data_IF_198785476926
#
_entry.id   IF_198785476926
#
_cell.length_a   1.000
_cell.length_b   1.000
_cell.length_c   1.000
_cell.angle_alpha   90.00
_cell.angle_beta   90.00
_cell.angle_gamma   90.00
#
_symmetry.space_group_name_H-M   'P 1'
#
loop_
_entity.id
_entity.type
_entity.pdbx_description
1 polymer ?
#
# COMPACT_ATOMS: atom_id res chain seq x y z
N UNK A 1 -10.65 -1.28 -16.58
CA UNK A 1 -9.12 -0.72 -16.59
C UNK A 1 -8.69 0.71 -17.03
N UNK A 2 -8.05 1.52 -16.56
CA UNK A 2 -7.59 2.48 -16.85
C UNK A 2 -6.65 2.70 -17.87
N UNK A 3 -6.84 3.80 -18.96
CA UNK A 3 -5.03 3.68 -20.01
C UNK A 3 -4.04 4.34 -18.95
N UNK A 4 -3.02 4.70 -18.52
CA UNK A 4 -2.33 5.75 -17.26
C UNK A 4 -0.93 5.42 -18.10
N UNK A 5 -0.28 6.33 -17.81
CA UNK A 5 1.36 6.11 -17.49
C UNK A 5 1.83 4.85 -16.48
N UNK A 6 2.76 4.04 -16.51
CA UNK A 6 2.81 3.40 -16.11
C UNK A 6 4.54 4.13 -15.31
N UNK A 7 5.60 3.51 -14.51
CA UNK A 7 6.62 4.00 -13.67
C UNK A 7 7.59 4.53 -14.63
N UNK A 8 7.74 4.02 -16.05
CA UNK A 8 8.50 4.74 -16.99
C UNK A 8 8.31 5.49 -17.69
N UNK A 9 6.64 6.13 -17.64
CA UNK A 9 5.82 7.01 -18.76
C UNK A 9 5.49 6.99 -19.46
N UNK A 10 5.59 5.27 -19.86
CA UNK A 10 4.65 4.57 -20.72
C UNK A 10 3.69 4.10 -20.74
N UNK A 11 2.38 4.39 -21.55
CA UNK A 11 1.17 3.82 -21.59
C UNK A 11 0.98 2.71 -21.51
N UNK A 12 0.61 2.55 -20.04
CA UNK A 12 -0.33 0.77 -19.85
C UNK A 12 -1.48 0.47 -19.24
N UNK A 13 -2.32 -0.09 -19.56
CA UNK A 13 -3.37 -0.45 -18.70
C UNK A 13 -3.65 -0.98 -17.12
N UNK A 14 -4.05 -0.08 -16.35
CA UNK A 14 -3.96 -0.33 -15.08
C UNK A 14 -5.67 -0.34 -14.58
N UNK A 15 -5.90 -1.89 -13.51
CA UNK A 15 -6.85 -2.14 -12.91
C UNK A 15 -7.06 -1.55 -11.90
N UNK A 16 -8.36 -0.88 -11.47
CA UNK A 16 -8.83 0.06 -10.95
C UNK A 16 -10.55 -1.00 -9.85
N UNK A 17 -10.31 -0.87 -8.79
CA UNK A 17 -11.58 -1.08 -8.21
C UNK A 17 -12.57 0.18 -7.96
N UNK A 18 -13.90 -0.02 -7.77
CA UNK A 18 -14.70 0.61 -8.05
C UNK A 18 -15.71 0.07 -7.48
N UNK A 19 -15.86 0.76 -6.23
CA UNK A 19 -16.73 0.13 -4.85
C UNK A 19 -18.54 0.43 -4.97
N UNK A 20 -18.37 1.66 -5.42
CA UNK A 20 -19.76 2.06 -5.95
C UNK A 20 -19.66 3.58 -6.65
N UNK A 21 -20.50 4.27 -6.58
CA UNK A 21 -20.81 5.50 -7.82
C UNK A 21 -20.00 6.80 -7.57
N UNK A 22 -19.24 6.18 -5.76
CA UNK A 22 -18.50 7.42 -5.10
C UNK A 22 -17.01 6.82 -5.03
N UNK A 23 -17.09 5.73 -4.92
CA UNK A 23 -15.87 4.56 -4.35
C UNK A 23 -15.21 3.93 -4.94
N UNK A 24 -13.48 4.20 -5.07
CA UNK A 24 -12.90 3.71 -5.74
C UNK A 24 -11.88 2.87 -4.97
N UNK A 25 -11.02 1.93 -5.37
CA UNK A 25 -9.75 1.73 -4.93
C UNK A 25 -8.84 1.33 -6.12
N UNK A 26 -7.66 2.15 -5.63
CA UNK A 26 -6.45 2.50 -6.18
C UNK A 26 -4.79 1.69 -5.68
N UNK A 27 -4.72 0.82 -6.30
CA UNK A 27 -3.06 0.07 -6.10
C UNK A 27 -2.07 0.38 -6.71
N UNK A 28 -1.05 0.87 -6.03
CA UNK A 28 0.21 1.45 -6.40
C UNK A 28 0.85 0.59 -7.42
N UNK A 29 0.50 -0.73 -6.61
CA UNK A 29 1.54 -1.96 -7.56
C UNK A 29 0.94 -1.97 -9.09
N UNK A 30 -0.71 -1.75 -9.03
CA UNK A 30 -0.58 -1.69 -10.74
C UNK A 30 -0.48 -1.13 -11.66
N UNK A 31 -0.18 -0.14 -10.77
CA UNK A 31 0.23 1.39 -11.88
C UNK A 31 1.96 1.09 -11.60
N UNK A 32 2.56 1.34 -10.64
CA UNK A 32 4.07 2.02 -10.59
C UNK A 32 5.04 0.16 -9.68
N UNK A 33 4.22 -0.62 -9.75
CA UNK A 33 4.47 -1.68 -9.58
C UNK A 33 5.91 -2.00 -9.24
N UNK A 34 6.92 -2.47 -8.61
CA UNK A 34 7.92 -3.31 -8.77
C UNK A 34 8.53 -4.57 -9.36
N UNK A 35 7.43 -4.84 -9.84
CA UNK A 35 6.99 -6.34 -10.62
C UNK A 35 6.55 -6.01 -11.53
N UNK A 36 6.47 -4.77 -12.03
CA UNK A 36 6.57 -4.46 -14.10
C UNK A 36 8.16 -4.41 -14.61
N UNK A 37 8.23 -5.39 -15.08
CA UNK A 37 9.62 -4.75 -16.04
C UNK A 37 9.05 -3.99 -16.71
N UNK A 38 8.33 -3.38 -17.68
CA UNK A 38 8.90 -2.44 -18.05
C UNK A 38 9.14 -0.72 -17.10
N UNK A 39 8.51 -1.07 -16.07
CA UNK A 39 8.88 0.14 -15.08
C UNK A 39 10.11 -0.06 -14.52
N UNK A 40 11.13 -1.31 -14.33
CA UNK A 40 11.44 -1.44 -13.86
C UNK A 40 12.97 -1.50 -14.84
N UNK A 41 12.29 -1.60 -15.99
CA UNK A 41 13.73 -1.39 -16.82
C UNK A 41 14.16 -0.26 -17.12
N UNK A 42 13.58 0.87 -16.19
CA UNK A 42 14.41 2.55 -16.43
C UNK A 42 14.98 3.08 -15.31
N UNK A 43 16.04 3.45 -14.65
CA UNK A 43 16.32 3.97 -13.76
C UNK A 43 15.49 4.21 -13.00
N UNK A 44 15.79 4.06 -11.60
CA UNK A 44 15.01 4.39 -10.47
C UNK A 44 14.85 5.64 -10.62
N UNK A 45 15.64 7.10 -10.86
CA UNK A 45 15.62 8.45 -10.82
C UNK A 45 15.16 8.70 -12.23
N UNK A 46 14.36 8.01 -12.89
CA UNK A 46 13.73 8.70 -14.05
C UNK A 46 12.08 7.82 -14.00
N UNK A 47 12.16 7.40 -12.74
CA UNK A 47 10.37 6.67 -12.66
C UNK A 47 9.46 7.80 -12.09
N UNK A 48 8.46 7.89 -12.23
CA UNK A 48 7.04 8.51 -12.02
C UNK A 48 6.39 7.91 -11.30
N UNK A 49 5.42 8.48 -10.75
CA UNK A 49 3.77 8.28 -10.13
C UNK A 49 2.79 8.86 -11.20
N UNK A 50 3.18 9.15 -12.12
CA UNK A 50 2.21 10.44 -13.18
C UNK A 50 0.97 9.37 -13.11
N UNK A 51 1.09 8.32 -13.48
CA UNK A 51 -0.10 7.04 -14.18
C UNK A 51 -1.09 7.07 -12.54
N UNK A 52 -0.44 7.48 -11.06
CA UNK A 52 -1.36 7.52 -10.40
C UNK A 52 -2.27 8.78 -10.67
N UNK A 53 -1.66 9.74 -10.65
CA UNK A 53 -2.58 10.93 -10.95
C UNK A 53 -3.94 11.30 -12.01
N UNK A 54 -3.29 10.56 -12.99
CA UNK A 54 -3.98 10.33 -13.84
C UNK A 54 -5.25 9.60 -14.01
N UNK A 55 -4.87 8.34 -12.90
CA UNK A 55 -5.91 7.14 -12.62
C UNK A 55 -7.05 7.93 -11.56
N UNK A 56 -6.60 8.99 -10.32
CA UNK A 56 -7.39 9.62 -9.51
C UNK A 56 -7.80 10.39 -10.55
N UNK A 57 -7.72 11.31 -11.44
CA UNK A 57 -8.12 12.68 -12.46
C UNK A 57 -9.28 11.52 -13.11
N UNK A 58 -9.32 10.66 -14.10
CA UNK A 58 -10.30 10.01 -14.68
C UNK A 58 -11.23 9.62 -13.94
N UNK A 59 -10.66 9.26 -12.49
CA UNK A 59 -11.99 8.23 -11.50
C UNK A 59 -12.60 9.50 -11.01
N UNK A 60 -11.86 10.46 -10.63
CA UNK A 60 -12.76 12.23 -10.46
C UNK A 60 -13.62 12.36 -11.74
N UNK A 61 -13.82 12.06 -12.85
CA UNK A 61 -14.77 12.54 -14.12
C UNK A 61 -15.83 11.66 -14.28
N UNK A 62 -15.42 10.30 -13.48
CA UNK A 62 -16.96 9.66 -13.65
C UNK A 62 -17.40 9.62 -12.11
N UNK A 63 -16.86 10.40 -11.23
CA UNK A 63 -17.82 11.14 -10.13
C UNK A 63 -17.33 10.87 -8.90
N UNK A 64 -15.94 10.06 -8.74
CA UNK A 64 -15.96 8.90 -7.72
C UNK A 64 -15.34 10.79 -6.56
N UNK A 65 -15.48 10.53 -5.66
CA UNK A 65 -14.87 11.49 -4.49
C UNK A 65 -14.49 10.99 -3.34
N UNK A 66 -14.72 9.15 -3.35
CA UNK A 66 -13.85 8.61 -1.84
C UNK A 66 -12.57 7.77 -2.47
N UNK A 67 -11.46 7.92 -2.21
CA UNK A 67 -9.96 6.91 -2.71
C UNK A 67 -10.03 6.57 -1.66
N UNK A 68 -9.89 4.87 -1.85
CA UNK A 68 -8.79 4.13 -0.97
C UNK A 68 -7.40 4.06 -1.87
N UNK A 69 -5.97 4.01 -1.30
CA UNK A 69 -5.05 4.37 -2.25
C UNK A 69 -3.98 3.10 -1.06
N UNK A 70 -3.72 1.71 -2.08
CA UNK A 70 -3.05 1.12 -1.20
C UNK A 70 -1.52 1.42 -1.79
N UNK A 71 -0.57 1.40 -0.88
CA UNK A 71 0.20 1.93 -1.15
C UNK A 71 2.06 0.51 -1.37
N UNK A 72 1.56 -0.59 -0.89
CA UNK A 72 2.43 -1.66 -1.13
C UNK A 72 2.99 -1.95 -2.40
N UNK A 73 4.16 -2.59 -2.90
CA UNK A 73 4.94 -2.67 -3.66
C UNK A 73 5.32 -1.62 -5.09
N UNK A 74 5.63 -0.45 -4.59
CA UNK A 74 5.77 0.51 -5.52
C UNK A 74 7.37 0.25 -6.26
N UNK A 75 7.48 0.69 -7.53
CA UNK A 75 8.59 0.71 -7.52
C UNK A 75 9.66 2.51 -8.29
N UNK A 76 8.98 3.53 -7.37
CA UNK A 76 9.01 4.69 -7.73
C UNK A 76 9.80 5.09 -6.43
N UNK A 77 10.53 6.20 -6.82
CA UNK A 77 11.01 7.52 -5.23
C UNK A 77 10.56 8.56 -5.76
N UNK A 78 9.90 9.50 -6.16
CA UNK A 78 9.78 10.82 -6.45
C UNK A 78 8.97 11.18 -5.76
N UNK A 79 8.92 11.08 -4.35
CA UNK A 79 8.13 12.13 -3.31
C UNK A 79 6.47 11.86 -3.93
N UNK A 80 6.39 11.23 -4.59
CA UNK A 80 4.98 10.97 -4.96
C UNK A 80 4.22 12.81 -5.82
N UNK A 81 5.43 13.15 -6.44
CA UNK A 81 5.42 14.16 -7.56
C UNK A 81 5.04 14.36 -8.67
N UNK A 82 5.14 13.11 -9.11
CA UNK A 82 4.57 12.55 -10.47
C UNK A 82 3.05 12.33 -10.13
N UNK A 83 2.43 11.97 -9.32
CA UNK A 83 0.76 11.73 -9.06
C UNK A 83 0.34 13.29 -8.89
N UNK A 84 1.02 14.49 -8.31
CA UNK A 84 0.21 15.45 -8.01
C UNK A 84 1.01 16.66 -9.39
N UNK A 85 1.52 16.21 -10.36
CA UNK A 85 2.07 16.49 -11.39
C UNK A 85 0.06 15.96 -12.54
N UNK A 86 0.05 14.51 -12.38
CA UNK A 86 -1.03 14.08 -13.33
C UNK A 86 -2.33 14.65 -12.60
N UNK A 87 -2.37 14.95 -11.45
CA UNK A 87 -3.88 16.11 -11.38
C UNK A 87 -3.39 17.44 -11.56
N UNK A 88 -2.48 17.80 -11.83
CA UNK A 88 -2.60 19.55 -12.58
C UNK A 88 -1.62 20.66 -11.36
N UNK A 89 -0.40 19.87 -11.05
CA UNK A 89 0.50 20.55 -9.91
C UNK A 89 1.26 20.73 -11.53
N UNK A 90 2.40 21.88 -11.33
CA UNK A 90 3.20 22.25 -12.43
C UNK A 90 4.48 22.32 -12.00
N UNK A 91 5.94 22.06 -12.06
CA UNK A 91 7.16 22.15 -11.28
C UNK A 91 7.52 23.45 -12.62
N UNK A 92 8.66 24.32 -12.12
CA UNK A 92 9.52 25.05 -12.98
C UNK A 92 10.44 25.10 -12.27
N UNK A 93 11.73 25.10 -13.36
CA UNK A 93 13.27 25.84 -13.12
C UNK A 93 13.39 26.78 -12.66
N UNK A 94 14.80 27.44 -12.28
CA UNK A 94 15.10 28.83 -12.18
C UNK A 94 14.79 29.54 -13.57
N UNK A 95 15.23 28.88 -14.83
CA UNK A 95 14.40 29.92 -15.49
C UNK A 95 12.94 30.28 -16.10
N UNK A 96 12.35 29.59 -15.50
CA UNK A 96 10.46 29.30 -15.64
C UNK A 96 10.19 28.48 -16.70
N UNK A 97 11.00 27.59 -16.89
CA UNK A 97 10.51 26.59 -17.56
C UNK A 97 10.16 25.04 -16.93
N UNK A 98 9.25 24.72 -17.63
CA UNK A 98 8.18 23.38 -16.93
C UNK A 98 9.25 22.20 -16.87
N UNK A 99 9.27 21.59 -15.69
CA UNK A 99 9.95 20.64 -15.55
C UNK A 99 9.71 19.26 -14.78
N UNK A 100 9.61 18.05 -15.55
CA UNK A 100 9.24 16.64 -15.66
C UNK A 100 9.47 16.39 -13.85
N UNK A 101 8.63 16.15 -13.15
CA UNK A 101 9.22 16.23 -11.59
C UNK A 101 9.24 14.53 -11.66
N UNK A 102 10.70 14.12 -12.32
CA UNK A 102 11.35 12.54 -11.82
C UNK A 102 12.38 12.47 -10.64
N UNK A 103 12.72 11.90 -10.35
CA UNK A 103 13.57 12.16 -8.81
C UNK A 103 15.32 12.58 -9.42
N UNK A 104 15.47 12.36 -10.48
CA UNK A 104 16.57 12.78 -10.86
C UNK A 104 16.40 14.37 -11.28
N UNK A 105 15.27 14.96 -11.23
CA UNK A 105 15.34 16.79 -11.73
C UNK A 105 14.56 17.19 -10.51
N UNK A 106 13.76 16.62 -9.72
CA UNK A 106 13.57 17.41 -8.16
C UNK A 106 14.37 18.17 -7.92
N UNK A 107 15.70 17.99 -7.83
CA UNK A 107 16.57 18.97 -7.33
C UNK A 107 17.13 20.46 -8.51
N UNK A 108 16.16 20.31 -9.71
CA UNK A 108 15.80 21.42 -10.40
C UNK A 108 14.80 22.64 -10.42
N UNK A 109 13.99 21.69 -9.44
CA UNK A 109 12.67 22.83 -9.07
C UNK A 109 13.08 23.76 -8.76
N UNK A 110 12.65 24.79 -8.99
CA UNK A 110 12.89 26.76 -8.51
C UNK A 110 11.44 26.68 -7.59
N UNK A 111 10.20 26.78 -8.29
CA UNK A 111 9.10 26.90 -8.27
C UNK A 111 8.03 25.65 -8.78
N UNK A 112 6.90 25.91 -7.55
CA UNK A 112 6.00 24.61 -7.48
C UNK A 112 4.67 26.14 -7.89
N UNK A 113 3.75 25.34 -9.07
CA UNK A 113 2.58 26.22 -9.26
C UNK A 113 0.96 25.03 -9.17
N UNK A 114 0.56 25.82 -7.98
CA UNK A 114 -0.75 24.03 -7.18
C UNK A 114 -1.73 24.95 -7.77
N UNK A 115 -1.91 25.72 -8.72
CA UNK A 115 -3.24 26.86 -8.64
C UNK A 115 -3.94 25.48 -10.55
N UNK A 116 -2.94 25.18 -11.01
CA UNK A 116 -3.78 23.66 -11.76
C UNK A 116 -4.06 22.71 -10.98
N UNK A 117 -3.91 22.44 -9.47
CA UNK A 117 -4.06 20.96 -9.11
C UNK A 117 -5.87 21.24 -9.51
N UNK A 118 -6.54 20.05 -9.56
CA UNK A 118 -7.71 19.48 -10.02
C UNK A 118 -8.57 20.00 -8.81
N UNK A 119 -10.04 21.11 -9.01
CA UNK A 119 -10.61 21.60 -8.14
C UNK A 119 -11.66 21.08 -7.44
N UNK A 120 -11.72 19.55 -7.39
CA UNK A 120 -12.36 18.22 -7.89
C UNK A 120 -11.53 17.81 -6.08
N UNK A 121 -10.60 17.65 -5.99
CA UNK A 121 -9.42 17.12 -4.84
C UNK A 121 -10.75 18.10 -3.55
N UNK A 122 -10.49 19.13 -4.08
CA UNK A 122 -11.28 19.87 -2.75
C UNK A 122 -13.29 18.84 -1.91
N UNK A 123 -13.06 18.55 -2.75
CA UNK A 123 -14.52 17.32 -2.72
C UNK A 123 -14.23 15.60 -2.29
N UNK A 124 -12.60 15.65 -2.04
CA UNK A 124 -12.63 14.39 -2.47
C UNK A 124 -12.24 13.86 -1.08
N UNK A 125 -12.36 12.41 -0.53
CA UNK A 125 -12.08 12.43 0.67
C UNK A 125 -10.60 10.84 -0.12
N UNK A 126 -9.38 11.07 0.76
CA UNK A 126 -8.39 10.05 0.79
C UNK A 126 -7.99 9.36 1.87
N UNK A 127 -7.64 7.90 1.60
CA UNK A 127 -7.56 6.75 2.72
C UNK A 127 -6.33 6.30 2.18
N UNK A 128 -5.38 6.39 2.80
CA UNK A 128 -3.91 5.98 2.52
C UNK A 128 -3.67 4.83 3.37
N UNK A 129 -3.85 3.05 2.13
CA UNK A 129 -3.58 1.72 2.90
C UNK A 129 -2.11 1.88 3.08
N UNK A 130 -1.63 1.90 4.78
CA UNK A 130 -0.26 1.56 4.56
C UNK A 130 0.41 1.46 6.11
N UNK A 131 0.94 0.63 6.15
CA UNK A 131 1.67 -0.40 7.41
C UNK A 131 2.80 0.08 7.97
N UNK A 132 3.29 1.18 7.23
CA UNK A 132 4.90 1.86 7.67
C UNK A 132 4.29 3.18 8.23
N UNK A 133 5.67 3.62 9.19
CA UNK A 133 5.48 4.56 9.80
C UNK A 133 6.96 5.78 9.41
N UNK A 134 7.29 5.60 8.24
CA UNK A 134 8.60 5.91 7.96
C UNK A 134 8.16 7.47 7.15
N UNK A 135 8.87 8.62 7.94
CA UNK A 135 8.95 9.65 7.12
C UNK A 135 9.36 9.41 5.62
N UNK A 136 9.46 10.79 4.73
CA UNK A 136 9.28 11.21 3.78
C UNK A 136 11.23 11.16 3.22
N UNK A 137 12.24 11.66 4.23
CA UNK A 137 13.46 12.01 4.33
C UNK A 137 14.40 11.37 5.45
N UNK A 138 15.68 11.49 5.49
CA UNK A 138 16.35 10.83 6.43
C UNK A 138 16.40 9.45 6.51
N UNK A 139 17.59 8.95 7.36
CA UNK A 139 17.99 7.87 7.86
C UNK A 139 16.92 6.79 7.51
N UNK A 140 15.75 6.68 8.48
CA UNK A 140 14.79 6.23 8.46
C UNK A 140 13.13 6.46 6.91
N UNK A 141 14.38 7.69 6.32
CA UNK A 141 13.18 7.79 5.06
C UNK A 141 12.82 7.14 3.74
N UNK A 142 12.03 7.31 2.86
CA UNK A 142 11.92 6.30 1.62
C UNK A 142 12.88 5.93 1.07
N UNK A 143 13.83 6.98 1.06
CA UNK A 143 15.52 6.45 -0.01
C UNK A 143 16.17 5.38 0.50
N UNK A 144 15.96 6.12 1.93
CA UNK A 144 17.52 5.75 3.24
C UNK A 144 16.81 3.55 2.79
N UNK A 145 15.45 3.21 3.41
CA UNK A 145 14.71 2.36 4.20
C UNK A 145 14.51 1.14 2.32
N UNK A 146 13.50 2.06 1.77
CA UNK A 146 12.90 1.37 0.63
C UNK A 146 13.34 1.54 -0.61
N UNK A 147 14.14 2.59 -0.89
CA UNK A 147 15.07 2.64 -1.84
C UNK A 147 16.27 1.00 -2.29
N UNK A 148 16.59 1.08 -1.94
CA UNK A 148 17.73 -0.12 -2.25
C UNK A 148 16.80 -1.23 -2.92
N UNK A 149 15.99 -1.83 -2.66
CA UNK A 149 14.86 -3.10 -3.30
C UNK A 149 14.60 -2.24 -4.98
N UNK A 150 14.83 -1.05 -4.88
CA UNK A 150 13.96 -0.38 -6.19
C UNK A 150 15.02 0.32 -6.98
N UNK A 151 16.45 -0.21 -6.46
CA UNK A 151 17.50 -0.19 -7.53
C UNK A 151 18.00 1.17 -6.72
N UNK A 152 18.05 1.68 -6.14
CA UNK A 152 18.78 2.76 -5.50
C UNK A 152 20.11 2.57 -5.12
N UNK A 153 21.36 2.79 -5.39
CA UNK A 153 22.47 2.87 -5.33
C UNK A 153 23.18 3.21 -3.64
N UNK A 154 24.09 2.98 -2.92
CA UNK A 154 24.73 3.32 -1.85
C UNK A 154 24.68 4.98 -1.82
N UNK A 155 25.23 5.09 -3.28
CA UNK A 155 26.03 6.52 -3.85
C UNK A 155 24.76 7.29 -3.95
N UNK A 156 23.44 6.83 -4.46
CA UNK A 156 22.72 7.68 -4.82
C UNK A 156 21.75 8.23 -3.88
N UNK A 157 21.89 7.03 -2.82
CA UNK A 157 20.88 7.68 -1.31
C UNK A 157 20.81 9.19 -0.93
N UNK A 158 21.80 9.65 -0.40
CA UNK A 158 22.17 10.77 0.28
C UNK A 158 21.91 12.08 -1.13
N UNK A 159 21.65 11.97 -2.06
CA UNK A 159 21.37 12.71 -3.17
C UNK A 159 19.61 12.64 -3.69
N UNK A 160 19.32 11.39 -3.82
CA UNK A 160 17.94 11.53 -4.08
C UNK A 160 17.21 11.83 -2.62
N UNK A 161 17.49 11.58 -1.49
CA UNK A 161 16.94 12.19 -0.26
C UNK A 161 17.18 13.44 -0.07
N UNK A 162 17.96 14.20 -0.51
CA UNK A 162 18.14 15.65 -0.46
C UNK A 162 17.74 16.36 -1.66
N UNK A 163 16.91 15.65 -2.29
CA UNK A 163 16.11 16.32 -3.62
C UNK A 163 14.88 15.72 -3.50
N UNK A 164 14.30 14.90 -2.16
CA UNK A 164 12.94 14.57 -2.04
C UNK A 164 12.51 16.23 -0.75
N UNK A 165 14.02 15.98 0.08
CA UNK A 165 13.89 17.36 0.88
C UNK A 165 13.46 18.46 0.22
N UNK A 166 14.38 18.94 -0.73
CA UNK A 166 13.86 20.19 -1.57
C UNK A 166 12.49 20.23 -1.85
N UNK A 167 11.97 18.76 -2.71
CA UNK A 167 10.66 19.05 -3.03
C UNK A 167 9.69 18.69 -2.34
N UNK A 168 9.62 18.81 -0.89
CA UNK A 168 9.00 18.57 -0.03
C UNK A 168 8.95 20.49 0.78
N UNK A 169 10.18 21.14 0.27
CA UNK A 169 10.30 22.57 0.95
C UNK A 169 9.47 23.27 0.08
N UNK A 170 9.12 22.67 -0.88
CA UNK A 170 8.56 24.06 -2.00
C UNK A 170 7.09 23.31 -1.72
N UNK A 171 6.55 22.09 -2.08
CA UNK A 171 5.72 21.73 -2.23
C UNK A 171 4.86 21.89 -1.05
N UNK A 172 5.40 21.87 0.32
CA UNK A 172 4.61 22.32 1.79
C UNK A 172 4.17 23.27 1.70
N UNK A 173 5.35 24.25 1.42
CA UNK A 173 5.20 25.93 1.24
C UNK A 173 4.35 26.79 0.07
N UNK A 174 4.14 25.80 -0.88
CA UNK A 174 3.13 26.58 -2.13
C UNK A 174 1.81 26.01 -1.80
N UNK A 175 1.52 24.84 -0.87
CA UNK A 175 0.10 24.07 -0.26
C UNK A 175 -0.35 24.87 0.91
N UNK A 176 0.73 25.82 1.58
CA UNK A 176 0.40 25.48 3.43
C UNK A 176 0.10 24.70 4.11
N UNK A 177 0.82 23.66 3.75
CA UNK A 177 0.55 22.36 4.49
C UNK A 177 2.43 21.38 4.76
N UNK A 178 1.83 21.00 6.19
CA UNK A 178 3.06 20.26 6.44
C UNK A 178 2.68 18.58 6.25
N UNK A 179 3.58 18.24 6.05
CA UNK A 179 3.50 16.51 6.00
C UNK A 179 4.60 15.33 5.49
N UNK A 180 5.75 15.85 5.10
CA UNK A 180 7.43 14.99 5.08
C UNK A 180 7.27 14.51 6.34
N UNK A 181 6.89 14.48 7.57
CA UNK A 181 7.62 14.22 8.98
C UNK A 181 6.23 13.41 9.80
N UNK A 182 5.23 13.25 8.96
CA UNK A 182 4.16 12.66 9.28
C UNK A 182 4.19 10.37 8.96
N UNK A 183 3.73 10.55 9.94
CA UNK A 183 3.69 8.96 10.11
C UNK A 183 3.19 8.07 8.45
N UNK A 184 4.15 7.90 7.80
CA UNK A 184 3.75 6.90 6.34
C UNK A 184 3.94 7.77 5.25
N UNK A 185 4.20 9.17 5.57
CA UNK A 185 4.74 9.55 4.10
C UNK A 185 6.15 9.17 3.24
N UNK A 186 7.12 8.48 4.16
CA UNK A 186 8.03 7.91 3.17
C UNK A 186 7.45 6.51 2.60
N UNK A 187 5.73 6.06 2.66
CA UNK A 187 5.40 5.28 2.25
C UNK A 187 5.40 5.21 0.27
N UNK A 188 5.76 4.25 -0.05
CA UNK A 188 5.90 3.58 -1.46
C UNK A 188 6.71 4.95 -2.22
N UNK A 189 7.91 5.46 -1.59
CA UNK A 189 8.65 6.42 -2.04
C UNK A 189 8.57 7.84 -2.30
N UNK A 190 7.42 7.91 -1.39
CA UNK A 190 7.04 9.14 -1.34
C UNK A 190 5.10 9.54 -1.81
N UNK A 191 4.88 8.15 -2.34
CA UNK A 191 3.55 8.84 -2.70
C UNK A 191 2.68 9.60 -1.21
N UNK A 192 3.07 8.54 0.18
CA UNK A 192 2.73 8.70 1.00
C UNK A 192 2.45 10.24 1.69
N UNK A 193 3.62 10.87 1.16
CA UNK A 193 3.65 12.55 1.31
C UNK A 193 2.80 13.14 0.46
N UNK A 194 2.70 12.68 -0.86
CA UNK A 194 1.77 13.39 -1.77
C UNK A 194 0.67 12.96 -1.45
N UNK A 195 -0.16 12.20 -0.87
CA UNK A 195 -1.78 12.06 -0.32
C UNK A 195 -1.72 13.02 1.29
N UNK A 196 -0.65 12.62 2.07
CA UNK A 196 -0.56 13.94 3.14
C UNK A 196 -0.78 15.33 2.58
N UNK A 197 -0.18 15.85 1.57
CA UNK A 197 -0.54 16.77 0.49
C UNK A 197 -1.81 17.41 0.14
N UNK A 198 -2.43 15.94 -0.20
CA UNK A 198 -4.11 15.91 -0.59
C UNK A 198 -4.82 15.92 0.35
N UNK A 199 -4.43 16.31 1.62
CA UNK A 199 -4.96 16.04 2.86
C UNK A 199 -5.79 14.37 3.45
N UNK A 200 -5.04 13.53 2.76
CA UNK A 200 -5.41 11.85 3.21
C UNK A 200 -5.18 11.17 4.59
N UNK A 201 -6.10 10.57 5.09
CA UNK A 201 -6.12 10.04 6.06
C UNK A 201 -5.05 8.94 6.12
N UNK A 202 -4.27 8.06 6.97
CA UNK A 202 -4.07 7.12 7.02
C UNK A 202 -4.38 5.55 7.90
N UNK A 203 -4.77 4.80 7.30
CA UNK A 203 -5.29 4.00 8.07
C UNK A 203 -4.63 2.25 7.86
N UNK A 204 -4.18 1.45 8.97
CA UNK A 204 -3.81 0.00 8.20
C UNK A 204 -4.68 -0.43 7.47
N UNK A 205 -4.12 -1.24 6.01
CA UNK A 205 -4.80 -1.63 4.95
C UNK A 205 -5.88 -2.78 5.75
N UNK A 206 -5.88 -3.69 6.73
CA UNK A 206 -6.60 -4.69 7.42
C UNK A 206 -7.68 -3.81 7.50
N UNK A 207 -7.85 -3.22 8.45
CA UNK A 207 -8.57 -2.21 9.43
C UNK A 207 -9.72 -2.07 8.40
N UNK A 208 -9.43 -0.93 7.16
CA UNK A 208 -10.21 -0.78 6.16
C UNK A 208 -10.64 -2.02 5.22
N UNK A 209 -10.06 -2.64 5.26
CA UNK A 209 -10.60 -3.86 4.36
C UNK A 209 -12.09 -4.77 5.16
N UNK A 210 -11.32 -5.24 6.52
CA UNK A 210 -12.37 -5.60 7.41
C UNK A 210 -13.72 -4.80 7.48
N UNK A 211 -13.44 -3.35 7.73
CA UNK A 211 -14.51 -2.76 7.76
C UNK A 211 -15.12 -2.38 6.64
N UNK A 212 -14.81 -2.60 5.19
CA UNK A 212 -15.54 -2.93 3.94
C UNK A 212 -16.48 -3.52 3.31
N UNK A 213 -15.54 -5.48 3.77
CA UNK A 213 -16.29 -6.07 3.93
C UNK A 213 -17.66 -6.90 4.63
N UNK A 214 -17.84 -5.77 5.93
CA UNK A 214 -18.67 -5.71 7.23
C UNK A 214 -18.17 -6.44 7.96
N UNK A 215 -16.97 -6.83 8.33
CA UNK A 215 -16.61 -8.42 8.99
C UNK A 215 -17.09 -7.88 10.72
N UNK A 216 -17.69 -7.26 10.94
CA UNK A 216 -18.37 -7.09 12.12
C UNK A 216 -19.75 -7.67 12.31
N UNK A 217 -20.20 -7.22 11.26
CA UNK A 217 -22.06 -7.20 11.02
C UNK A 217 -21.63 -9.58 10.90
N UNK A 218 -20.55 -9.57 10.27
CA UNK A 218 -20.86 -11.06 9.97
C UNK A 218 -19.99 -12.14 10.85
N UNK A 219 -19.73 -10.96 12.14
CA UNK A 219 -18.96 -11.67 12.97
C UNK A 219 -20.15 -12.38 14.26
N UNK A 220 -21.11 -11.02 14.47
CA UNK A 220 -22.59 -11.34 15.01
C UNK A 220 -23.27 -12.11 15.10
N UNK A 221 -23.23 -13.48 15.93
CA UNK A 221 -23.98 -14.43 16.17
C UNK A 221 -22.98 -15.98 15.69
N UNK A 222 -21.65 -15.72 14.95
CA UNK A 222 -21.06 -16.33 14.45
C UNK A 222 -20.14 -17.12 15.95
N UNK A 223 -20.34 -18.58 16.02
CA UNK A 223 -19.36 -19.43 16.83
C UNK A 223 -18.16 -19.58 16.70
N UNK A 224 -17.60 -18.96 15.27
CA UNK A 224 -16.37 -19.51 15.18
C UNK A 224 -15.79 -18.78 13.57
N UNK A 225 -14.71 -18.01 14.04
CA UNK A 225 -13.70 -17.69 13.12
C UNK A 225 -12.83 -18.28 12.66
N UNK A 226 -12.42 -18.31 11.11
CA UNK A 226 -11.09 -19.15 10.01
C UNK A 226 -10.07 -18.19 9.90
N UNK A 227 -8.74 -17.71 10.11
CA UNK A 227 -8.76 -16.68 9.05
C UNK A 227 -6.90 -17.44 9.00
N UNK A 228 -6.17 -16.52 8.00
CA UNK A 228 -4.96 -17.24 7.93
C UNK A 228 -3.94 -16.26 6.77
N UNK A 229 -2.47 -16.81 5.86
CA UNK A 229 -2.80 -16.00 5.71
C UNK A 229 -1.04 -17.02 4.62
N UNK A 230 -0.69 -16.83 3.98
CA UNK A 230 0.61 -17.98 3.30
C UNK A 230 1.77 -18.24 4.55
N UNK A 231 2.17 -17.38 5.40
CA UNK A 231 3.17 -17.61 6.44
C UNK A 231 2.51 -16.76 7.69
N UNK A 232 2.22 -17.18 8.42
CA UNK A 232 2.32 -16.53 9.71
C UNK A 232 3.63 -16.02 11.00
N UNK A 233 3.83 -15.35 11.01
CA UNK A 233 4.96 -15.09 12.02
C UNK A 233 4.55 -14.10 13.19
N UNK A 234 5.93 -13.51 13.57
CA UNK A 234 5.92 -12.26 14.85
C UNK A 234 5.04 -11.01 14.43
N UNK A 235 5.79 -10.85 13.14
CA UNK A 235 5.09 -9.78 11.99
C UNK A 235 3.58 -9.79 11.55
N UNK A 236 2.86 -11.06 11.50
CA UNK A 236 1.45 -11.00 11.72
C UNK A 236 0.52 -10.38 12.83
N UNK A 237 1.08 -10.34 14.07
CA UNK A 237 0.63 -9.31 15.12
C UNK A 237 0.89 -8.08 14.81
N UNK A 238 1.84 -7.44 13.78
CA UNK A 238 1.88 -6.12 13.85
C UNK A 238 0.55 -5.72 12.82
N UNK A 239 -0.35 -6.40 12.90
CA UNK A 239 -1.34 -5.58 12.45
C UNK A 239 -1.94 -6.36 10.89
N UNK A 240 -1.29 -7.54 10.50
CA UNK A 240 -1.92 -8.15 9.68
C UNK A 240 -3.22 -8.64 9.41
N UNK A 241 -3.56 -8.87 8.38
CA UNK A 241 -5.30 -9.40 8.51
C UNK A 241 -5.63 -10.29 9.26
N UNK A 242 -4.96 -11.74 9.30
CA UNK A 242 -5.33 -12.69 10.51
C UNK A 242 -5.56 -12.11 11.53
N UNK A 243 -4.30 -11.14 12.45
CA UNK A 243 -4.70 -10.66 13.59
C UNK A 243 -5.26 -9.74 13.55
N UNK A 244 -5.80 -8.91 12.89
CA UNK A 244 -7.03 -7.94 12.73
C UNK A 244 -8.57 -8.69 12.69
N UNK A 245 -8.65 -9.58 11.91
CA UNK A 245 -9.81 -10.32 12.12
C UNK A 245 -9.72 -10.90 13.11
N UNK A 246 -8.81 -11.54 13.76
CA UNK A 246 -9.08 -12.27 15.72
C UNK A 246 -9.56 -11.26 16.52
N UNK A 247 -8.79 -9.76 16.33
CA UNK A 247 -9.38 -9.26 17.13
C UNK A 247 -10.74 -8.73 17.03
N UNK A 248 -11.36 -8.32 16.03
CA UNK A 248 -12.69 -7.94 15.68
C UNK A 248 -13.51 -9.11 16.22
N UNK A 249 -13.02 -10.31 16.11
CA UNK A 249 -13.50 -12.21 16.34
C UNK A 249 -13.48 -11.90 17.92
N UNK A 250 -12.57 -11.72 18.70
CA UNK A 250 -12.59 -11.66 20.10
C UNK A 250 -13.56 -10.28 20.96
N UNK A 251 -13.64 -8.93 20.15
CA UNK A 251 -14.36 -8.13 20.48
C UNK A 251 -15.78 -8.62 20.40
N UNK A 252 -16.54 -9.38 19.40
CA UNK A 252 -17.77 -9.80 19.33
C UNK A 252 -17.82 -11.10 20.69
N UNK A 253 -16.48 -11.84 21.04
CA UNK A 253 -17.14 -12.89 21.73
C UNK A 253 -16.59 -14.43 21.07
N UNK A 254 -16.28 -14.17 19.79
CA UNK A 254 -15.85 -15.47 18.76
C UNK A 254 -14.60 -16.03 18.92
N UNK A 255 -14.81 -17.24 19.19
CA UNK A 255 -13.40 -18.05 19.20
C UNK A 255 -12.46 -17.40 17.38
N UNK A 256 -11.25 -17.36 17.54
CA UNK A 256 -10.93 -17.38 16.29
C UNK A 256 -9.37 -18.42 16.23
N UNK A 257 -9.66 -19.20 14.71
CA UNK A 257 -8.14 -20.07 14.54
C UNK A 257 -7.71 -19.38 13.59
N UNK A 258 -6.46 -19.71 13.64
CA UNK A 258 -5.67 -19.53 12.23
C UNK A 258 -5.15 -20.94 11.82
N UNK A 259 -5.34 -20.41 10.37
CA UNK A 259 -5.02 -21.44 9.44
C UNK A 259 -4.13 -21.09 8.52
N UNK A 260 -2.76 -20.92 8.48
CA UNK A 260 -2.14 -20.49 7.69
C UNK A 260 -0.98 -21.13 6.84
N UNK A 261 -0.60 -21.25 5.43
CA UNK A 261 0.22 -22.09 4.74
C UNK A 261 1.22 -22.76 5.12
N UNK A 262 2.13 -21.56 6.20
CA UNK A 262 3.00 -22.31 7.42
C UNK A 262 2.69 -21.26 8.85
N UNK A 263 3.10 -21.99 9.59
CA UNK A 263 3.43 -21.18 11.14
C UNK A 263 4.70 -21.53 11.42
N UNK A 264 5.45 -20.00 11.52
CA UNK A 264 6.71 -20.18 12.37
C UNK A 264 6.42 -20.60 13.64
N UNK A 265 7.44 -21.58 14.15
CA UNK A 265 7.61 -22.29 15.45
C UNK A 265 8.15 -21.11 16.59
N UNK A 266 8.68 -20.52 15.96
CA UNK A 266 9.30 -19.41 16.91
C UNK A 266 8.06 -17.95 17.47
N UNK A 267 7.26 -18.22 16.52
CA UNK A 267 6.28 -17.35 16.47
C UNK A 267 4.91 -17.86 17.46
N UNK A 268 5.23 -19.41 17.31
CA UNK A 268 3.74 -20.09 17.86
C UNK A 268 3.08 -19.44 18.87
N UNK A 269 3.94 -19.49 20.49
CA UNK A 269 3.66 -18.72 21.13
C UNK A 269 3.10 -17.99 21.61
N UNK A 270 3.44 -16.76 20.93
CA UNK A 270 3.07 -15.39 21.32
C UNK A 270 1.46 -15.31 20.13
N UNK A 271 1.77 -16.82 19.07
CA UNK A 271 -0.09 -16.16 18.38
C UNK A 271 -0.67 -17.11 18.88
N UNK A 272 -0.40 -18.28 19.79
CA UNK A 272 -1.18 -18.50 20.70
C UNK A 272 -1.91 -18.19 22.13
N UNK A 273 -1.58 -16.56 22.12
CA UNK A 273 -1.95 -15.86 23.43
C UNK A 273 -3.32 -15.24 22.91
N UNK A 274 -3.54 -15.19 21.64
CA UNK A 274 -4.54 -14.51 20.45
C UNK A 274 -5.62 -15.87 19.85
N UNK A 275 -4.93 -16.36 19.22
CA UNK A 275 -5.87 -17.82 18.46
C UNK A 275 -6.06 -18.79 19.41
N UNK A 276 -7.25 -19.34 19.04
CA UNK A 276 -8.07 -20.93 19.82
C UNK A 276 -6.97 -22.07 19.52
N UNK A 277 -6.45 -21.78 18.24
CA UNK A 277 -5.46 -22.97 17.58
C UNK A 277 -4.50 -22.53 16.32
N UNK A 278 -3.50 -22.19 15.86
CA UNK A 278 -3.00 -22.03 15.01
C UNK A 278 -2.50 -23.55 13.92
N UNK A 279 -2.86 -23.59 12.82
CA UNK A 279 -2.71 -24.49 12.11
C UNK A 279 -1.81 -24.75 10.41
N UNK A 280 -0.71 -25.50 10.58
CA UNK A 280 -0.60 -25.36 8.67
C UNK A 280 -1.04 -26.65 7.87
N UNK A 281 -1.47 -26.58 6.62
CA UNK A 281 -2.01 -27.96 6.36
C UNK A 281 -1.16 -28.49 5.53
N UNK A 282 0.40 -28.67 5.62
CA UNK A 282 0.92 -29.51 5.36
C UNK A 282 0.59 -30.91 5.73
N UNK A 283 0.92 -31.62 5.56
CA UNK A 283 0.35 -33.52 5.69
C UNK A 283 1.89 -33.71 6.21
N UNK A 284 3.06 -33.43 6.54
CA UNK A 284 4.41 -33.84 6.01
C UNK A 284 5.23 -33.03 5.52
N UNK A 285 6.71 -33.74 5.28
CA UNK A 285 7.58 -32.58 4.54
C UNK A 285 7.18 -33.08 3.16
N UNK A 286 6.83 -31.54 2.45
CA UNK A 286 6.51 -31.37 1.10
C UNK A 286 7.55 -30.20 0.39
N UNK A 287 7.81 -29.66 -0.61
CA UNK A 287 7.91 -29.03 -1.52
C UNK A 287 7.19 -28.10 -1.48
N UNK A 288 7.89 -26.80 -1.62
CA UNK A 288 7.27 -25.53 -2.02
C UNK A 288 6.32 -25.26 -2.62
N UNK A 289 6.65 -26.06 -4.22
CA UNK A 289 6.00 -26.05 -5.25
C UNK A 289 5.10 -27.23 -4.74
N UNK A 290 5.18 -27.85 -4.79
CA UNK A 290 3.95 -28.96 -4.31
C UNK A 290 2.93 -28.13 -3.13
N UNK A 291 3.31 -27.90 -2.09
CA UNK A 291 2.52 -26.89 -1.25
C UNK A 291 1.62 -25.83 -1.87
N UNK A 292 2.33 -25.35 -2.81
CA UNK A 292 1.48 -24.11 -3.53
C UNK A 292 0.32 -24.80 -4.45
N UNK A 293 0.78 -25.70 -5.08
CA UNK A 293 -0.21 -26.62 -6.31
C UNK A 293 -1.47 -26.85 -5.31
N UNK A 294 -0.92 -28.12 -4.47
CA UNK A 294 -2.00 -28.59 -4.08
C UNK A 294 -2.70 -27.63 -2.87
N UNK A 295 -2.39 -26.64 -2.53
CA UNK A 295 -2.76 -25.44 -1.89
C UNK A 295 -4.22 -25.34 -1.23
N UNK A 296 -5.11 -25.74 -2.25
CA UNK A 296 -6.57 -25.80 -1.84
C UNK A 296 -7.33 -27.47 -1.67
N UNK A 297 -6.66 -28.11 -1.50
CA UNK A 297 -7.35 -29.25 -1.06
C UNK A 297 -6.34 -29.66 0.30
N UNK A 298 -5.20 -29.01 0.39
CA UNK A 298 -4.55 -29.19 1.77
C UNK A 298 -5.74 -28.62 3.15
N UNK A 299 -5.91 -27.19 2.45
CA UNK A 299 -6.53 -26.53 3.45
C UNK A 299 -8.11 -26.66 3.71
N UNK A 300 -8.26 -27.31 2.75
CA UNK A 300 -10.01 -28.61 2.59
C UNK A 300 -9.99 -29.19 3.56
N UNK A 301 -8.74 -30.17 3.41
CA UNK A 301 -8.57 -31.10 4.30
C UNK A 301 -8.60 -30.45 6.14
N UNK A 302 -7.27 -29.84 6.11
CA UNK A 302 -6.92 -29.23 7.47
C UNK A 302 -8.37 -28.57 8.22
N UNK A 303 -8.97 -28.06 7.24
CA UNK A 303 -10.18 -26.95 7.41
C UNK A 303 -11.72 -27.88 7.85
N UNK A 304 -11.25 -29.22 7.38
CA UNK A 304 -12.35 -30.64 7.92
C UNK A 304 -11.71 -31.00 8.77
N UNK A 305 -10.73 -31.49 8.92
CA UNK A 305 -10.47 -32.25 10.65
C UNK A 305 -10.47 -31.15 12.01
N UNK A 306 -10.07 -29.54 11.55
CA UNK A 306 -10.65 -28.63 12.58
C UNK A 306 -12.02 -28.86 13.01
N UNK A 307 -12.88 -28.65 12.01
CA UNK A 307 -14.26 -28.32 12.20
C UNK A 307 -14.41 -30.05 12.67
N UNK A 308 -14.40 -31.05 12.47
CA UNK A 308 -14.70 -32.60 12.90
C UNK A 308 -14.23 -32.17 14.43
N UNK A 309 -13.39 -31.90 14.94
CA UNK A 309 -12.49 -31.68 16.36
C UNK A 309 -13.54 -30.71 16.91
N UNK A 310 -14.33 -29.76 16.31
CA UNK A 310 -14.69 -28.64 17.19
C UNK A 310 -16.12 -29.15 17.38
N UNK A 311 -16.86 -30.03 16.16
CA UNK A 311 -18.75 -30.00 15.91
C UNK A 311 -19.08 -31.15 15.63
N UNK A 312 -17.51 -32.34 15.58
CA UNK A 312 -17.90 -33.83 15.57
C UNK A 312 -18.82 -34.12 16.72
N UNK A 313 -19.82 -34.97 16.50
CA UNK A 313 -20.54 -35.57 17.76
C UNK A 313 -18.99 -36.97 17.89
N UNK A 314 -19.14 -37.02 19.00
CA UNK A 314 -18.58 -38.57 19.88
C UNK A 314 -20.09 -39.37 19.77
#
# INVERSE_FOLDING_TARGET
ALRVAGASLAARDAAVGVIDARTAIIETAEIVGITDPVGMSVPVDARSTRGMGEAIRTLLDEGVRRFFVALGGSSTNDAGAGLLAGLGLQCFDAAGQPVEPVPARLADIARIDASGLDPRLKEAEFIGMSDVDNPLTGAHGATAVFGPQKGVTPVQVATLDAALGRFADLLEAALDRHGRDLAGAGAAGGLGFALHMLGAQFEAGAEVVARQIGLDAALAGADWLITGEGRSDVQTLHGKAPFIACRHAQAAGVPASLLSGAVDPAALPRLSEHFSGCFSPAPGPITLDVAIRDAANLLANEAEQLTRLKYGAH
#
